data_IF_399702664872
#
_entry.id   IF_399702664872
#
_cell.length_a   1.000
_cell.length_b   1.000
_cell.length_c   1.000
_cell.angle_alpha   90.00
_cell.angle_beta   90.00
_cell.angle_gamma   90.00
#
_symmetry.space_group_name_H-M   'P 1'
#
loop_
_entity.id
_entity.type
_entity.pdbx_description
1 polymer ?
#
# COMPACT_ATOMS: atom_id res chain seq x y z
N UNK A 1 5.63 -23.33 13.32
CA UNK A 1 6.80 -22.46 13.05
C UNK A 1 6.28 -22.58 11.68
N UNK A 2 6.33 -21.53 10.73
CA UNK A 2 6.39 -21.19 9.09
C UNK A 2 7.17 -21.95 8.44
N UNK A 3 6.76 -22.66 8.12
CA UNK A 3 7.66 -24.07 7.65
C UNK A 3 7.84 -23.48 5.02
N UNK A 4 8.68 -23.68 4.75
CA UNK A 4 9.30 -22.80 3.32
C UNK A 4 8.34 -23.57 2.56
N UNK A 5 8.01 -23.11 1.73
CA UNK A 5 6.87 -23.76 1.05
C UNK A 5 7.70 -24.49 -0.23
N UNK A 6 7.57 -25.59 -1.02
CA UNK A 6 7.90 -26.42 -1.67
C UNK A 6 7.23 -26.66 -2.99
N UNK A 7 5.99 -26.36 -3.47
CA UNK A 7 5.79 -25.94 -4.63
C UNK A 7 4.93 -24.73 -4.56
N UNK A 8 4.65 -24.26 -6.02
CA UNK A 8 3.54 -22.97 -6.38
C UNK A 8 2.18 -23.13 -5.71
N UNK A 9 1.51 -24.53 -5.20
CA UNK A 9 0.07 -24.02 -4.67
C UNK A 9 0.64 -23.44 -3.06
N UNK A 10 1.53 -24.14 -2.31
CA UNK A 10 2.08 -23.96 -1.35
C UNK A 10 2.62 -22.29 -1.41
N UNK A 11 3.22 -21.96 -2.19
CA UNK A 11 3.37 -20.73 -2.60
C UNK A 11 2.32 -19.61 -2.19
N UNK A 12 1.24 -20.11 -3.47
CA UNK A 12 0.07 -19.05 -3.34
C UNK A 12 -1.03 -19.14 -2.06
N UNK A 13 -0.94 -20.31 -1.40
CA UNK A 13 -1.01 -20.26 0.45
C UNK A 13 -0.68 -19.52 1.19
N UNK A 14 0.85 -19.56 1.43
CA UNK A 14 1.98 -18.85 2.04
C UNK A 14 1.52 -17.43 1.77
N UNK A 15 1.33 -16.64 -0.04
CA UNK A 15 1.32 -15.45 -0.05
C UNK A 15 -0.12 -15.22 0.38
N UNK A 16 -1.60 -15.83 0.13
CA UNK A 16 -3.13 -15.53 1.12
C UNK A 16 -2.77 -15.53 2.48
N UNK A 17 -1.93 -16.26 3.53
CA UNK A 17 -2.01 -16.36 4.65
C UNK A 17 -1.54 -14.94 5.28
N UNK A 18 -0.38 -13.85 4.29
CA UNK A 18 0.20 -13.14 4.33
C UNK A 18 -0.86 -11.93 3.79
N UNK A 19 -1.00 -11.97 3.00
CA UNK A 19 -2.21 -10.87 2.50
C UNK A 19 -3.53 -10.78 3.47
N UNK A 20 -4.35 -11.73 4.00
CA UNK A 20 -4.93 -11.81 5.34
C UNK A 20 -4.50 -10.94 6.19
N UNK A 21 -3.23 -10.44 6.96
CA UNK A 21 -2.88 -9.53 7.72
C UNK A 21 -2.46 -8.82 7.04
N UNK A 22 -2.65 -8.02 5.34
CA UNK A 22 -2.24 -7.21 5.24
C UNK A 22 -1.91 -5.55 5.43
N UNK A 23 -3.08 -5.19 6.70
CA UNK A 23 -2.82 -3.98 6.96
C UNK A 23 -2.12 -3.79 8.15
N UNK A 24 -1.51 -4.69 8.27
CA UNK A 24 -0.20 -4.56 9.44
C UNK A 24 0.98 -4.25 9.04
N UNK A 25 1.22 -4.85 7.77
CA UNK A 25 2.64 -4.58 7.20
C UNK A 25 2.71 -3.57 6.50
N UNK A 26 3.67 -2.50 6.64
CA UNK A 26 4.65 -1.82 5.40
C UNK A 26 4.89 -2.56 4.43
N UNK A 27 5.31 -2.17 3.62
CA UNK A 27 6.03 -2.47 2.23
C UNK A 27 5.77 -3.38 1.59
N UNK A 28 4.83 -4.56 2.05
CA UNK A 28 4.36 -6.05 2.34
C UNK A 28 4.63 -6.16 0.22
N UNK A 29 4.05 -5.83 -0.46
CA UNK A 29 4.41 -6.07 -1.85
C UNK A 29 5.33 -6.22 -2.44
N UNK A 30 6.64 -5.54 -1.93
CA UNK A 30 8.22 -5.49 -2.17
C UNK A 30 8.45 -6.96 -1.67
N UNK A 31 8.43 -7.26 -0.25
CA UNK A 31 8.69 -8.16 0.44
C UNK A 31 8.05 -9.64 -0.12
N UNK A 32 6.91 -9.43 -1.20
CA UNK A 32 6.46 -10.86 -1.65
C UNK A 32 6.63 -11.03 -3.00
N UNK A 33 7.30 -10.15 -3.40
CA UNK A 33 7.56 -9.85 -4.73
C UNK A 33 8.61 -11.01 -5.10
N UNK A 34 9.19 -11.94 -4.73
CA UNK A 34 10.10 -13.11 -4.97
C UNK A 34 8.81 -14.44 -5.18
N UNK A 35 8.50 -14.34 -4.43
CA UNK A 35 6.95 -15.34 -3.81
C UNK A 35 5.81 -14.78 -5.35
N UNK A 36 5.55 -13.77 -5.41
CA UNK A 36 4.43 -13.46 -6.72
C UNK A 36 4.79 -13.74 -8.21
N UNK A 37 6.42 -13.70 -7.91
CA UNK A 37 6.83 -13.74 -9.58
C UNK A 37 6.97 -15.21 -9.95
N UNK A 38 6.77 -16.21 -8.69
CA UNK A 38 6.93 -17.67 -8.87
C UNK A 38 5.08 -18.21 -8.79
N UNK A 39 4.18 -17.41 -8.34
CA UNK A 39 2.96 -18.00 -7.68
C UNK A 39 2.55 -18.24 -9.67
N UNK A 40 2.73 -17.45 -10.57
CA UNK A 40 2.41 -17.52 -11.95
C UNK A 40 2.28 -18.69 -12.43
N UNK A 41 3.52 -19.84 -12.01
CA UNK A 41 3.65 -21.22 -12.21
C UNK A 41 2.24 -22.69 -11.88
N UNK A 42 2.66 -23.82 -12.95
CA UNK A 42 1.83 -24.33 -12.70
C UNK A 42 1.44 -25.36 -11.43
N UNK A 43 -0.28 -25.27 -11.32
CA UNK A 43 -0.33 -25.57 -9.70
C UNK A 43 0.30 -27.21 -9.69
N UNK A 44 1.08 -27.37 -8.66
CA UNK A 44 1.90 -28.90 -7.70
C UNK A 44 3.23 -28.49 -8.33
N UNK A 45 3.47 -27.89 -9.39
CA UNK A 45 5.14 -27.90 -9.79
C UNK A 45 6.02 -27.39 -8.30
N UNK A 46 7.25 -28.18 -8.75
CA UNK A 46 7.78 -28.55 -7.50
C UNK A 46 8.81 -26.22 -7.51
N UNK A 47 9.33 -25.93 -6.46
CA UNK A 47 9.82 -24.09 -6.78
C UNK A 47 11.43 -24.62 -6.66
N UNK A 48 12.22 -24.30 -7.11
CA UNK A 48 13.40 -24.02 -6.91
C UNK A 48 13.89 -22.85 -5.94
N UNK A 49 14.48 -23.41 -5.12
CA UNK A 49 14.76 -22.35 -3.84
C UNK A 49 15.72 -21.18 -4.33
N UNK A 50 15.66 -20.42 -4.46
CA UNK A 50 16.63 -19.48 -4.32
C UNK A 50 17.10 -18.66 -3.17
N UNK A 51 18.65 -17.91 -3.42
CA UNK A 51 18.59 -16.68 -2.11
C UNK A 51 17.46 -15.99 -2.17
N UNK A 52 17.00 -15.26 -2.84
CA UNK A 52 15.79 -14.03 -2.80
C UNK A 52 14.99 -14.53 -2.23
N UNK A 53 14.80 -15.87 -2.86
CA UNK A 53 13.58 -16.22 -2.18
C UNK A 53 13.70 -16.44 -0.46
N UNK A 54 14.87 -17.13 0.12
CA UNK A 54 15.36 -17.51 1.40
C UNK A 54 15.58 -16.27 2.13
N UNK A 55 15.84 -14.65 1.52
CA UNK A 55 16.35 -13.21 2.37
C UNK A 55 14.71 -13.62 2.58
N UNK A 56 13.92 -12.94 1.10
CA UNK A 56 12.23 -12.89 1.24
C UNK A 56 11.19 -13.70 2.37
N UNK A 57 11.78 -14.88 2.59
CA UNK A 57 11.10 -15.66 3.39
C UNK A 57 11.34 -15.30 5.36
N UNK A 58 12.94 -15.04 5.16
CA UNK A 58 13.34 -14.59 6.75
C UNK A 58 12.86 -13.09 6.60
N UNK A 59 12.92 -12.19 5.28
CA UNK A 59 12.07 -11.01 6.01
C UNK A 59 10.71 -11.46 6.19
N UNK A 60 9.90 -11.89 5.98
CA UNK A 60 8.64 -12.37 6.13
C UNK A 60 8.28 -12.67 7.86
N UNK A 61 9.42 -13.77 8.08
CA UNK A 61 8.83 -13.93 9.13
C UNK A 61 9.58 -13.40 10.02
N UNK A 62 10.67 -12.51 10.55
CA UNK A 62 11.16 -11.53 11.34
C UNK A 62 10.00 -10.03 11.40
N UNK A 63 8.90 -10.02 10.39
CA UNK A 63 8.01 -9.39 10.47
C UNK A 63 6.86 -9.88 11.29
N UNK A 64 6.48 -10.73 10.72
CA UNK A 64 5.20 -11.73 11.40
C UNK A 64 5.75 -11.92 12.85
N UNK A 65 7.09 -11.88 13.26
CA UNK A 65 7.56 -12.12 14.84
C UNK A 65 7.73 -10.67 15.69
N UNK A 66 7.56 -9.69 14.23
CA UNK A 66 7.82 -7.81 14.87
C UNK A 66 6.41 -7.61 15.01
N UNK A 67 5.62 -7.50 16.51
CA UNK A 67 4.57 -7.34 16.63
C UNK A 67 4.15 -5.77 16.64
N UNK A 68 3.98 -5.50 14.83
CA UNK A 68 3.85 -4.16 15.17
C UNK A 68 2.87 -3.97 15.59
N UNK A 69 2.55 -2.86 16.69
CA UNK A 69 1.56 -3.00 17.57
C UNK A 69 0.89 -1.21 16.77
N UNK A 70 -0.16 -1.82 16.16
CA UNK A 70 -1.39 -0.79 15.89
C UNK A 70 -1.81 -0.53 16.83
N UNK A 71 -2.09 0.98 16.25
CA UNK A 71 -3.16 1.15 17.56
C UNK A 71 -4.79 1.46 17.06
N UNK A 72 -5.54 1.47 17.80
CA UNK A 72 -7.12 1.33 17.54
C UNK A 72 -7.72 3.24 17.41
N UNK A 73 -8.13 3.15 16.74
CA UNK A 73 -8.66 4.89 16.08
C UNK A 73 -9.87 5.32 17.05
N UNK A 74 -8.97 6.89 17.37
CA UNK A 74 -9.52 7.49 18.32
C UNK A 74 -10.49 8.25 17.14
N UNK A 75 -11.79 8.33 17.18
CA UNK A 75 -12.85 8.55 16.27
C UNK A 75 -13.06 10.24 16.69
N UNK A 76 -12.77 10.77 17.57
CA UNK A 76 -12.72 12.37 18.01
C UNK A 76 -11.01 13.32 17.45
N UNK A 77 -10.11 12.65 16.84
CA UNK A 77 -8.93 12.69 16.03
C UNK A 77 -8.96 12.89 14.83
N UNK A 78 -8.28 13.85 14.11
CA UNK A 78 -8.23 13.73 12.73
C UNK A 78 -7.10 12.17 12.44
N UNK A 79 -7.46 11.84 11.28
CA UNK A 79 -6.86 10.89 10.22
C UNK A 79 -5.58 11.34 9.80
N UNK A 80 -3.98 10.98 10.04
CA UNK A 80 -2.92 11.42 9.10
C UNK A 80 -2.57 10.06 8.35
N UNK A 81 -2.83 10.62 6.55
CA UNK A 81 -2.40 9.30 6.04
C UNK A 81 -1.11 9.78 5.12
N UNK A 82 0.19 9.18 5.05
CA UNK A 82 0.87 9.24 4.34
C UNK A 82 1.32 8.42 3.10
N UNK A 83 1.48 9.37 1.95
CA UNK A 83 0.84 8.17 0.91
C UNK A 83 2.58 8.30 0.44
N UNK A 84 3.43 7.56 -1.03
CA UNK A 84 4.21 7.31 -1.68
C UNK A 84 4.03 6.50 -2.97
N UNK A 85 3.83 6.99 -4.37
CA UNK A 85 3.58 5.71 -4.99
C UNK A 85 5.52 5.74 -5.81
N UNK A 86 5.59 4.61 -6.06
CA UNK A 86 7.06 4.12 -6.85
C UNK A 86 6.53 3.47 -8.53
N UNK A 87 7.17 3.06 -9.33
CA UNK A 87 7.00 2.56 -10.39
C UNK A 87 6.64 1.25 -10.74
N UNK A 88 6.60 0.71 -9.44
CA UNK A 88 5.81 -0.64 -9.11
C UNK A 88 4.85 -0.77 -8.19
N UNK A 89 4.87 0.21 -7.23
CA UNK A 89 3.80 0.08 -6.04
C UNK A 89 3.11 1.01 -5.08
N UNK A 90 2.15 1.30 -5.20
CA UNK A 90 1.72 2.33 -4.33
C UNK A 90 2.00 1.82 -2.51
N UNK A 91 2.15 2.89 -2.19
CA UNK A 91 2.22 2.87 -0.80
C UNK A 91 1.42 3.38 0.22
N UNK A 92 0.79 3.75 1.43
CA UNK A 92 0.55 4.58 2.59
C UNK A 92 0.43 3.72 4.35
N UNK A 93 1.07 4.95 4.78
CA UNK A 93 0.53 4.84 5.93
C UNK A 93 -1.11 5.24 6.78
N UNK A 94 -1.82 5.14 7.41
CA UNK A 94 -2.82 5.15 7.99
C UNK A 94 -2.39 5.70 9.20
N UNK A 95 -2.50 6.84 10.58
CA UNK A 95 -1.74 7.05 11.60
C UNK A 95 -2.61 7.64 12.27
N UNK A 96 -2.62 8.07 13.99
CA UNK A 96 -2.90 9.55 14.69
C UNK A 96 -1.87 9.48 15.37
N UNK A 97 -1.32 10.89 15.42
CA UNK A 97 -0.43 11.38 16.39
C UNK A 97 1.26 10.48 16.61
N UNK A 98 1.47 10.23 15.11
CA UNK A 98 2.48 9.49 14.62
C UNK A 98 2.46 7.71 14.77
N UNK A 99 1.27 7.08 15.72
CA UNK A 99 1.25 5.91 16.07
C UNK A 99 0.23 5.12 14.22
N UNK A 100 0.71 3.87 14.37
CA UNK A 100 0.06 3.80 12.98
C UNK A 100 -0.88 2.86 13.22
N UNK A 101 -2.35 3.28 12.53
CA UNK A 101 -3.60 2.15 12.34
C UNK A 101 -3.38 1.42 11.42
N UNK A 102 -3.11 1.67 10.18
CA UNK A 102 -3.35 0.45 8.97
C UNK A 102 -2.43 0.86 7.75
N UNK A 103 -1.96 0.17 7.52
CA UNK A 103 -0.64 -0.39 6.43
C UNK A 103 -1.82 -0.80 4.69
N UNK A 104 -1.04 0.55 3.92
CA UNK A 104 -1.85 0.19 2.82
C UNK A 104 -0.40 -0.61 1.40
N UNK A 105 -0.74 -1.00 1.03
CA UNK A 105 0.33 -1.23 -0.45
C UNK A 105 0.16 -2.04 -1.28
N UNK A 106 0.01 -1.94 -2.63
CA UNK A 106 -0.76 -2.67 -3.87
C UNK A 106 0.52 -2.26 -4.93
N UNK A 107 0.39 -3.76 -6.11
CA UNK A 107 1.43 -3.29 -6.91
C UNK A 107 0.25 -2.70 -7.60
N UNK A 108 1.29 -1.86 -9.22
CA UNK A 108 0.70 -1.43 -10.14
C UNK A 108 0.44 -1.94 -11.12
N UNK A 109 -0.64 -2.08 -11.78
CA UNK A 109 -0.67 -3.21 -12.85
C UNK A 109 -0.19 -2.56 -14.47
N UNK A 110 -0.50 -2.95 -14.75
CA UNK A 110 0.69 -2.70 -16.89
C UNK A 110 0.14 -1.34 -17.41
N UNK A 111 -1.39 -1.09 -17.23
CA UNK A 111 -1.52 0.68 -17.36
C UNK A 111 -1.51 1.59 -16.36
N UNK A 112 -1.32 0.97 -15.05
CA UNK A 112 -0.84 2.23 -14.15
C UNK A 112 0.79 2.69 -13.84
N UNK A 113 1.57 1.40 -14.59
CA UNK A 113 2.77 1.37 -14.61
C UNK A 113 3.27 3.29 -15.58
N UNK A 114 2.28 3.15 -16.77
CA UNK A 114 2.42 4.40 -17.80
C UNK A 114 2.15 5.16 -17.30
N UNK A 115 1.15 5.50 -16.28
CA UNK A 115 0.72 6.85 -15.53
C UNK A 115 2.08 7.70 -15.08
N UNK A 116 1.73 9.17 -15.05
CA UNK A 116 2.75 10.09 -14.36
C UNK A 116 2.98 9.90 -13.31
N UNK A 117 4.21 10.30 -12.50
CA UNK A 117 4.49 9.88 -11.26
C UNK A 117 3.10 10.65 -10.53
N UNK A 118 3.30 12.00 -11.11
CA UNK A 118 2.01 12.92 -10.63
C UNK A 118 0.58 12.32 -10.37
N UNK A 119 0.26 11.35 -11.83
CA UNK A 119 -0.78 10.37 -11.49
C UNK A 119 -0.95 9.33 -10.36
N UNK A 120 0.49 8.70 -10.59
CA UNK A 120 0.94 7.19 -9.84
C UNK A 120 0.68 7.95 -7.98
N UNK A 121 1.16 9.05 -7.62
CA UNK A 121 0.48 9.66 -6.34
C UNK A 121 -0.69 9.82 -6.15
N UNK A 122 -1.36 10.97 -6.62
CA UNK A 122 -2.53 10.51 -6.76
C UNK A 122 -3.43 9.28 -6.50
N UNK A 123 -2.94 8.29 -7.81
CA UNK A 123 -3.96 7.28 -7.53
C UNK A 123 -3.30 6.78 -6.44
N UNK A 124 -2.22 6.88 -5.74
CA UNK A 124 -1.97 6.28 -4.14
C UNK A 124 -2.95 6.90 -3.06
N UNK A 125 -3.48 7.78 -3.21
CA UNK A 125 -4.22 8.79 -2.05
C UNK A 125 -5.27 8.13 -2.25
N UNK A 126 -6.28 8.15 -3.40
CA UNK A 126 -7.16 7.58 -3.68
C UNK A 126 -7.83 6.18 -3.42
N UNK A 127 -6.49 5.47 -3.64
CA UNK A 127 -7.01 3.76 -3.17
C UNK A 127 -6.36 3.75 -2.03
N UNK A 128 -5.88 4.40 -1.30
CA UNK A 128 -6.05 4.08 0.47
C UNK A 128 -7.39 4.70 1.04
N UNK A 129 -7.94 5.88 0.32
CA UNK A 129 -9.27 6.37 0.41
C UNK A 129 -10.19 5.53 0.40
N UNK A 130 -10.29 4.65 -0.78
CA UNK A 130 -10.55 3.22 -0.84
C UNK A 130 -11.24 2.33 0.42
N UNK A 131 -9.60 2.03 0.09
CA UNK A 131 -9.04 0.97 0.88
C UNK A 131 -9.95 1.25 2.49
N UNK A 132 -9.95 1.99 2.90
CA UNK A 132 -9.70 2.26 4.10
C UNK A 132 -11.21 3.05 4.51
N UNK A 133 -12.12 2.94 3.72
CA UNK A 133 -13.08 4.11 3.58
C UNK A 133 -14.49 3.50 4.76
N UNK A 134 -14.38 2.25 5.29
CA UNK A 134 -14.99 2.39 6.55
C UNK A 134 -14.44 2.85 8.00
N UNK A 135 -13.29 3.03 7.95
CA UNK A 135 -11.95 3.37 8.78
C UNK A 135 -12.38 5.59 8.81
N UNK A 136 -12.28 5.97 7.73
CA UNK A 136 -12.05 7.52 7.21
C UNK A 136 -13.04 8.47 6.89
N UNK A 137 -14.12 7.63 6.60
CA UNK A 137 -15.32 8.09 5.83
C UNK A 137 -15.89 8.99 7.12
N UNK A 138 -16.35 10.32 6.90
CA UNK A 138 -16.75 11.06 7.69
C UNK A 138 -16.45 11.74 9.08
N UNK A 139 -15.02 11.39 8.63
CA UNK A 139 -14.01 11.84 9.90
C UNK A 139 -12.53 12.94 9.13
N UNK A 140 -11.81 13.78 9.72
CA UNK A 140 -11.04 14.88 9.66
C UNK A 140 -9.69 13.94 8.86
N UNK A 141 -9.22 14.04 7.50
CA UNK A 141 -8.37 13.70 6.94
C UNK A 141 -7.25 14.43 6.59
N UNK A 142 -5.97 13.96 7.05
CA UNK A 142 -4.89 14.64 6.36
C UNK A 142 -4.20 13.96 5.46
N UNK A 143 -3.47 14.56 4.47
CA UNK A 143 -3.04 13.72 3.71
C UNK A 143 -1.93 14.43 3.41
N UNK A 144 -0.33 13.68 4.00
CA UNK A 144 1.17 13.95 3.41
C UNK A 144 1.75 13.19 2.09
N UNK A 145 2.11 14.08 1.70
CA UNK A 145 3.30 13.95 0.07
C UNK A 145 4.03 14.83 0.21
N UNK A 146 5.29 13.81 -0.47
CA UNK A 146 6.79 15.22 -1.28
C UNK A 146 6.29 15.18 -2.49
N UNK A 147 4.76 15.12 -3.30
CA UNK A 147 4.75 15.90 -4.18
C UNK A 147 3.91 17.15 -4.68
N UNK A 148 5.03 17.96 -4.36
CA UNK A 148 4.04 19.45 -4.31
C UNK A 148 2.99 19.85 -5.29
N UNK A 149 2.63 19.34 -6.37
CA UNK A 149 1.35 19.95 -7.57
C UNK A 149 0.30 18.72 -7.52
N UNK A 150 0.40 17.90 -6.40
CA UNK A 150 -0.93 17.49 -6.11
C UNK A 150 -2.35 18.06 -6.10
N UNK A 151 -2.43 18.86 -5.67
CA UNK A 151 -3.74 19.65 -5.46
C UNK A 151 -3.63 20.64 -6.86
N UNK A 152 -2.90 21.16 -7.07
CA UNK A 152 -2.79 21.60 -8.78
C UNK A 152 -3.02 20.31 -9.83
N UNK A 153 -2.98 19.45 -9.87
CA UNK A 153 -2.79 17.93 -10.92
C UNK A 153 -4.12 17.54 -10.54
N UNK A 154 -4.63 17.37 -9.45
CA UNK A 154 -6.19 17.01 -8.97
C UNK A 154 -7.06 18.14 -9.76
N UNK A 155 -6.76 19.18 -9.94
CA UNK A 155 -7.95 19.94 -10.02
C UNK A 155 -7.65 20.99 -11.75
N UNK A 156 -6.60 20.86 -12.12
CA UNK A 156 -6.52 21.26 -13.51
C UNK A 156 -6.43 20.23 -14.59
N UNK A 157 -5.98 18.85 -14.23
CA UNK A 157 -6.14 17.59 -15.04
C UNK A 157 -7.21 17.81 -15.69
N UNK A 158 -7.24 17.51 -17.04
CA UNK A 158 -8.18 17.35 -18.12
C UNK A 158 -8.43 15.32 -18.13
N UNK A 159 -7.76 14.92 -17.58
CA UNK A 159 -7.49 13.48 -17.80
C UNK A 159 -8.94 12.86 -17.37
N UNK A 160 -9.60 12.24 -17.76
CA UNK A 160 -11.11 11.29 -17.31
C UNK A 160 -10.86 10.98 -16.48
N UNK A 161 -9.72 10.04 -15.85
CA UNK A 161 -9.20 9.39 -14.84
C UNK A 161 -9.45 10.17 -13.77
N UNK A 162 -8.26 11.33 -13.96
CA UNK A 162 -8.02 12.60 -12.94
C UNK A 162 -9.75 12.55 -12.59
N UNK A 163 -10.41 13.38 -13.16
CA UNK A 163 -11.76 12.93 -12.88
C UNK A 163 -12.38 13.02 -12.00
N UNK A 164 -12.53 11.26 -11.99
CA UNK A 164 -12.94 10.30 -11.28
C UNK A 164 -12.52 10.33 -10.00
N UNK A 165 -11.48 10.78 -10.11
CA UNK A 165 -10.49 10.46 -8.33
C UNK A 165 -11.13 11.98 -8.01
N UNK A 166 -10.82 12.50 -8.48
CA UNK A 166 -11.36 14.13 -7.73
C UNK A 166 -12.69 14.07 -7.40
N UNK A 167 -13.41 13.32 -7.67
CA UNK A 167 -15.21 12.41 -7.50
C UNK A 167 -14.79 12.26 -5.67
N UNK A 168 -13.81 11.53 -6.10
CA UNK A 168 -13.12 10.51 -4.57
C UNK A 168 -12.86 11.64 -3.19
N UNK A 169 -11.92 12.60 -3.99
CA UNK A 169 -11.33 13.41 -2.73
C UNK A 169 -12.45 14.43 -2.85
N UNK A 170 -13.13 14.70 -3.13
CA UNK A 170 -14.27 15.38 -3.25
C UNK A 170 -15.15 14.97 -1.63
N UNK A 171 -15.57 13.85 -1.59
CA UNK A 171 -16.41 12.81 -1.11
C UNK A 171 -15.83 12.88 0.53
N UNK A 172 -14.33 12.75 0.70
CA UNK A 172 -13.70 12.78 1.79
C UNK A 172 -13.19 13.90 2.33
N UNK A 173 -13.11 15.01 1.61
CA UNK A 173 -12.62 15.77 1.56
C UNK A 173 -11.20 16.02 1.96
N UNK A 174 -10.15 15.62 2.03
CA UNK A 174 -8.82 15.72 2.68
C UNK A 174 -7.79 16.54 2.69
N UNK A 175 -7.51 17.11 3.70
CA UNK A 175 -6.55 18.24 3.69
C UNK A 175 -5.17 18.13 2.95
N UNK A 176 -4.65 18.31 1.52
CA UNK A 176 -3.74 17.56 1.42
C UNK A 176 -2.32 18.47 1.56
N UNK A 177 -1.25 17.89 1.99
CA UNK A 177 -0.81 18.80 2.55
C UNK A 177 1.19 18.34 1.58
N UNK A 178 1.76 19.00 1.43
CA UNK A 178 3.33 18.69 1.03
C UNK A 178 3.99 18.39 2.13
N UNK A 179 5.03 17.65 2.21
CA UNK A 179 6.26 17.45 2.67
C UNK A 179 7.28 17.14 2.85
N UNK A 180 8.46 17.34 2.93
CA UNK A 180 9.72 16.60 2.09
C UNK A 180 9.79 15.43 2.42
N UNK A 181 10.42 14.89 1.37
CA UNK A 181 11.11 13.33 1.57
C UNK A 181 11.76 12.87 2.12
N UNK A 182 12.06 13.21 3.09
CA UNK A 182 13.27 12.79 4.15
C UNK A 182 11.77 12.50 5.64
N UNK A 183 10.51 13.29 5.68
CA UNK A 183 9.74 13.34 6.68
C UNK A 183 8.74 12.74 5.97
N UNK A 184 8.51 11.86 4.57
CA UNK A 184 7.73 10.94 4.68
C UNK A 184 7.24 9.44 4.65
#
# INVERSE_FOLDING_TARGET
AMQRPKTVTEVRSFIGMIQYYRDLWPKRSHMLQPFTDISSGKKGTKIKWTPDLEIAFINVKKMVCKQTLLTYPDWSKPFDIHTDASDYQLGAVVSQEGKPIAFFSRKLNSAQKNYTTTEKELLSIVETLKEFRNILFGYQVKVFSDHKNLVHAATISQSQRVMRWRLILEEFGPDIKHISGEDN
#
